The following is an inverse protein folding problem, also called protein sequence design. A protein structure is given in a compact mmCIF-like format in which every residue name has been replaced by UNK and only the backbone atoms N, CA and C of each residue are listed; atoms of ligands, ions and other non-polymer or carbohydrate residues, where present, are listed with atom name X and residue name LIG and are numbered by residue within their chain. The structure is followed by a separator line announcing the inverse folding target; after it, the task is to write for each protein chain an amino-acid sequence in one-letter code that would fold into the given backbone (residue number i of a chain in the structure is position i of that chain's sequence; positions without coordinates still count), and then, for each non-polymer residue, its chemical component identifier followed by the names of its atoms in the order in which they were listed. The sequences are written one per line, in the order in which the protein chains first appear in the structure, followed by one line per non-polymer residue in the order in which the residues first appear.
data_IF_645547820464
#
_entry.id   IF_645547820464
#
_cell.length_a   1.000
_cell.length_b   1.000
_cell.length_c   1.000
_cell.angle_alpha   90.00
_cell.angle_beta   90.00
_cell.angle_gamma   90.00
#
_symmetry.space_group_name_H-M   'P 1'
#
loop_
_entity.id
_entity.type
_entity.pdbx_description
1 polymer ?
#
# COMPACT_ATOMS: atom_id res chain seq x y z
N UNK A 1 -2.49 62.78 -8.68
CA UNK A 1 -1.92 61.52 -8.70
C UNK A 1 -1.01 61.18 -8.06
N UNK A 2 -2.34 59.79 -7.95
CA UNK A 2 -1.47 59.03 -6.53
C UNK A 2 -0.89 58.32 -7.34
N UNK A 3 0.22 57.23 -7.22
CA UNK A 3 0.95 55.89 -7.79
C UNK A 3 0.09 55.38 -6.37
N UNK A 4 -0.79 53.57 -6.67
CA UNK A 4 -0.69 52.58 -5.87
C UNK A 4 0.93 51.85 -6.66
N UNK A 5 1.47 51.22 -5.52
CA UNK A 5 2.49 50.18 -5.76
C UNK A 5 1.84 48.61 -6.51
N UNK A 6 2.23 48.47 -7.21
CA UNK A 6 2.04 47.08 -7.98
C UNK A 6 1.99 46.13 -6.52
N UNK A 7 1.36 45.26 -6.19
CA UNK A 7 1.35 44.04 -5.53
C UNK A 7 2.15 42.76 -6.51
N UNK A 8 3.17 42.24 -6.52
CA UNK A 8 3.62 41.14 -6.63
C UNK A 8 2.63 39.67 -6.43
N UNK A 9 2.00 39.34 -6.91
CA UNK A 9 1.71 38.24 -6.31
C UNK A 9 2.81 36.80 -7.05
N UNK A 10 2.95 36.06 -5.42
CA UNK A 10 3.27 34.94 -5.84
C UNK A 10 2.49 34.00 -6.72
N UNK A 11 3.03 33.73 -7.45
CA UNK A 11 2.16 32.42 -8.24
C UNK A 11 2.47 30.81 -7.69
N UNK A 12 1.17 30.67 -6.22
CA UNK A 12 1.33 29.39 -6.14
C UNK A 12 1.10 28.32 -7.26
N UNK A 13 1.86 27.70 -7.45
CA UNK A 13 1.83 26.44 -8.04
C UNK A 13 0.41 25.60 -8.62
N UNK A 14 -0.35 26.15 -9.35
CA UNK A 14 -1.49 24.96 -9.30
C UNK A 14 -1.26 23.71 -9.17
N UNK A 15 -2.07 22.97 -8.29
CA UNK A 15 -2.24 21.79 -8.32
C UNK A 15 -2.32 20.67 -9.39
N UNK A 16 -2.79 21.19 -10.75
CA UNK A 16 -2.69 20.43 -11.72
C UNK A 16 -1.39 19.53 -12.25
N UNK A 17 -0.34 20.32 -12.15
CA UNK A 17 0.86 19.98 -12.70
C UNK A 17 1.73 18.81 -11.87
N UNK A 18 1.30 18.63 -10.81
CA UNK A 18 1.85 17.62 -9.71
C UNK A 18 1.55 16.00 -9.72
N UNK A 19 0.87 15.82 -10.43
CA UNK A 19 0.05 14.66 -10.49
C UNK A 19 0.04 13.97 -11.86
N UNK A 20 1.22 14.07 -12.74
CA UNK A 20 1.36 14.36 -14.23
C UNK A 20 2.30 12.74 -14.36
N UNK A 21 2.07 11.75 -15.15
CA UNK A 21 3.33 10.39 -15.15
C UNK A 21 3.81 10.07 -13.74
N UNK A 22 5.49 9.30 -14.65
CA UNK A 22 5.70 8.77 -13.72
C UNK A 22 6.05 9.36 -12.00
N UNK A 23 5.94 10.14 -12.66
CA UNK A 23 6.98 11.12 -11.09
C UNK A 23 5.91 11.99 -10.36
N UNK A 24 4.83 11.63 -10.69
CA UNK A 24 3.62 12.33 -9.39
C UNK A 24 3.89 11.37 -8.11
N UNK A 25 4.57 10.82 -7.50
CA UNK A 25 5.03 10.45 -6.30
C UNK A 25 6.06 11.21 -5.86
N UNK A 26 6.65 12.20 -6.19
CA UNK A 26 7.65 13.01 -5.99
C UNK A 26 7.18 14.50 -5.17
N UNK A 27 5.51 14.90 -5.75
CA UNK A 27 5.41 15.84 -4.52
C UNK A 27 5.64 15.70 -3.56
N UNK A 28 4.78 14.09 -3.01
CA UNK A 28 4.79 13.72 -1.46
C UNK A 28 5.88 13.63 -1.18
N UNK A 29 7.23 13.50 -1.31
CA UNK A 29 8.44 13.35 -0.72
C UNK A 29 8.81 14.89 -0.34
N UNK A 30 8.49 15.76 -1.32
CA UNK A 30 8.60 17.54 -1.08
C UNK A 30 8.37 18.26 0.08
N UNK A 31 6.84 17.88 -0.27
CA UNK A 31 6.09 19.09 0.86
C UNK A 31 4.91 18.14 1.22
N UNK A 32 5.07 17.03 2.32
CA UNK A 32 4.17 16.21 2.54
C UNK A 32 2.86 16.76 3.02
N UNK A 33 2.47 18.25 3.90
CA UNK A 33 2.19 18.78 4.78
C UNK A 33 1.25 19.87 3.81
N UNK A 34 1.62 20.09 2.39
CA UNK A 34 0.63 20.53 1.79
C UNK A 34 -0.44 19.54 1.45
N UNK A 35 -0.23 18.23 1.84
CA UNK A 35 -1.65 17.33 1.16
C UNK A 35 -2.44 17.01 2.49
N UNK A 36 -4.01 16.82 2.10
CA UNK A 36 -4.44 16.48 3.31
C UNK A 36 -4.58 15.10 3.74
N UNK A 37 -4.85 14.94 5.50
CA UNK A 37 -4.63 13.82 5.88
C UNK A 37 -5.45 12.55 5.47
N UNK A 38 -6.35 12.94 4.11
CA UNK A 38 -6.88 12.06 3.64
C UNK A 38 -6.05 11.33 2.37
N UNK A 39 -4.78 12.20 2.35
CA UNK A 39 -4.14 11.80 1.28
C UNK A 39 -2.59 11.32 1.94
N UNK A 40 -2.10 12.00 2.45
CA UNK A 40 -1.08 11.62 3.52
C UNK A 40 -1.39 11.20 4.76
N UNK A 41 -0.95 10.09 5.32
CA UNK A 41 -1.47 9.01 6.24
C UNK A 41 -0.42 9.84 7.48
N UNK A 42 0.83 10.01 7.53
CA UNK A 42 1.47 10.56 7.94
C UNK A 42 2.96 10.33 7.35
N UNK A 43 3.79 11.37 8.08
CA UNK A 43 5.59 11.37 7.59
C UNK A 43 6.28 11.48 8.72
N UNK A 44 7.57 11.20 8.39
CA UNK A 44 8.79 11.53 9.26
C UNK A 44 10.04 12.49 8.47
N UNK A 45 10.99 12.22 8.81
CA UNK A 45 12.06 13.02 8.52
C UNK A 45 12.63 11.85 7.27
N UNK A 46 12.71 10.56 7.77
CA UNK A 46 13.13 9.54 6.07
C UNK A 46 11.97 9.02 5.37
N UNK A 47 10.35 9.16 5.67
CA UNK A 47 9.83 8.52 5.23
C UNK A 47 8.65 9.33 5.07
N UNK A 48 7.49 9.26 3.79
CA UNK A 48 5.97 9.61 3.85
C UNK A 48 5.19 8.92 3.53
N UNK A 49 4.00 8.52 4.52
CA UNK A 49 3.34 6.80 4.16
C UNK A 49 1.62 7.72 3.78
N UNK A 50 1.20 7.23 2.34
CA UNK A 50 0.20 8.00 1.73
C UNK A 50 -0.73 6.79 1.20
N UNK A 51 -2.29 7.37 0.90
CA UNK A 51 -3.26 6.30 0.16
C UNK A 51 -3.00 6.36 -0.93
N UNK A 52 -2.89 4.97 -1.20
CA UNK A 52 -2.55 5.00 -3.08
C UNK A 52 -3.73 5.72 -3.73
N UNK A 53 -3.57 6.60 -4.44
CA UNK A 53 -4.68 7.21 -5.43
C UNK A 53 -5.61 5.93 -6.13
N UNK A 54 -5.11 4.73 -6.38
CA UNK A 54 -5.57 3.94 -7.39
C UNK A 54 -5.27 2.81 -6.33
N UNK A 55 -6.45 2.71 -5.16
CA UNK A 55 -6.25 1.89 -4.35
C UNK A 55 -6.58 0.25 -5.76
N UNK A 56 -5.88 -0.64 -4.80
CA UNK A 56 -6.33 -2.40 -5.07
C UNK A 56 -6.33 -3.45 -4.46
N UNK A 57 -6.89 -2.70 -3.33
CA UNK A 57 -7.42 -2.98 -2.21
C UNK A 57 -8.09 -2.54 -1.16
N UNK A 58 -9.06 -3.13 -0.23
CA UNK A 58 -9.81 -2.05 0.49
C UNK A 58 -9.02 -1.03 1.10
N UNK A 59 -7.71 -1.32 1.49
CA UNK A 59 -6.97 -0.78 2.03
C UNK A 59 -5.64 -0.70 1.76
N UNK A 60 -5.02 0.34 0.96
CA UNK A 60 -3.62 0.48 0.09
C UNK A 60 -3.25 1.42 0.13
N UNK A 61 -1.58 1.29 1.23
CA UNK A 61 -0.91 1.92 1.70
C UNK A 61 0.60 2.02 0.64
N UNK A 62 1.20 2.75 0.31
CA UNK A 62 2.31 3.69 -0.42
C UNK A 62 3.10 4.33 0.99
N UNK A 63 4.51 3.50 0.94
CA UNK A 63 6.04 4.06 1.79
C UNK A 63 6.64 4.52 0.82
N UNK A 64 6.98 5.80 0.99
CA UNK A 64 7.72 6.43 0.30
C UNK A 64 9.01 7.38 1.15
N UNK A 65 10.29 6.73 0.18
CA UNK A 65 11.43 7.47 1.10
C UNK A 65 11.49 9.06 0.42
N UNK A 66 12.01 9.95 1.48
CA UNK A 66 12.31 11.05 1.34
C UNK A 66 13.66 11.33 0.57
N UNK A 67 14.49 10.32 0.79
CA UNK A 67 16.37 10.14 0.22
C UNK A 67 15.96 10.74 -1.31
N UNK A 68 16.95 11.37 -1.19
CA UNK A 68 16.36 12.28 -2.80
C UNK A 68 17.36 11.76 -3.42
N UNK A 69 18.37 10.47 -3.39
CA UNK A 69 19.27 9.67 -4.18
C UNK A 69 18.82 8.29 -4.12
N UNK A 70 17.88 7.81 -2.64
CA UNK A 70 17.39 6.35 -2.74
C UNK A 70 16.20 6.21 -3.73
N UNK A 71 15.40 7.31 -3.44
CA UNK A 71 13.70 7.45 -4.24
C UNK A 71 13.59 7.18 -5.33
N UNK A 72 14.79 7.63 -6.25
CA UNK A 72 15.19 7.62 -8.16
C UNK A 72 15.53 6.68 -8.26
N UNK A 73 16.38 5.33 -7.25
CA UNK A 73 16.90 4.57 -7.57
C UNK A 73 15.89 2.91 -7.81
N UNK A 74 16.71 2.16 -8.60
CA UNK A 74 15.63 0.75 -8.44
C UNK A 74 15.82 0.17 -7.48
N UNK A 75 14.55 -0.34 -7.48
CA UNK A 75 14.96 -1.64 -5.48
C UNK A 75 16.06 -2.27 -5.59
N UNK A 76 16.23 -2.99 -6.35
CA UNK A 76 17.57 -3.84 -6.64
C UNK A 76 19.23 -3.24 -6.09
N UNK A 77 18.72 -1.74 -6.75
CA UNK A 77 19.87 -1.09 -6.52
C UNK A 77 20.29 -0.02 -5.33
N UNK A 78 18.85 0.04 -4.41
CA UNK A 78 18.64 0.64 -3.35
C UNK A 78 18.69 -0.09 -2.50
N UNK A 79 18.34 -1.20 -2.24
CA UNK A 79 18.25 -1.97 -1.26
C UNK A 79 19.61 -2.59 -1.48
N UNK A 80 20.64 -2.77 -1.96
CA UNK A 80 22.12 -2.83 -1.20
C UNK A 80 22.30 -2.15 -0.52
N UNK A 81 22.18 -0.96 0.17
CA UNK A 81 22.85 -0.44 1.27
C UNK A 81 21.59 -1.30 2.35
N UNK A 82 21.96 -1.36 3.60
CA UNK A 82 21.72 -2.27 4.48
C UNK A 82 21.39 -1.46 5.66
N UNK A 83 21.22 -0.35 5.57
CA UNK A 83 20.95 0.74 6.43
C UNK A 83 19.51 1.31 6.10
N UNK A 84 19.72 1.48 4.84
CA UNK A 84 18.22 1.87 3.88
C UNK A 84 17.28 0.71 4.10
N UNK A 85 17.95 -0.45 3.75
CA UNK A 85 16.88 -1.65 3.77
C UNK A 85 16.39 -1.70 5.35
N UNK A 86 16.85 -1.79 6.37
CA UNK A 86 16.13 -2.25 7.67
C UNK A 86 15.77 -0.84 8.10
N UNK A 87 16.02 0.73 7.57
CA UNK A 87 15.15 1.79 7.68
C UNK A 87 13.29 1.36 7.11
N UNK A 88 13.52 1.20 5.80
CA UNK A 88 12.71 0.47 4.95
C UNK A 88 11.65 -0.82 5.92
N UNK A 89 12.36 -1.71 6.19
CA UNK A 89 11.59 -2.62 6.86
C UNK A 89 10.93 -2.46 7.97
N UNK A 90 11.80 -1.64 8.77
CA UNK A 90 11.00 -1.09 9.99
C UNK A 90 9.81 0.06 9.75
N UNK A 91 9.77 0.61 8.92
CA UNK A 91 8.94 1.71 8.51
C UNK A 91 7.49 0.67 7.87
N UNK A 92 7.80 -0.25 7.00
CA UNK A 92 6.95 -1.39 6.57
C UNK A 92 5.92 -2.36 7.87
N UNK A 93 7.04 -2.65 8.84
CA UNK A 93 6.35 -3.00 9.71
C UNK A 93 5.19 -2.15 10.50
N UNK A 94 5.43 -0.76 11.12
CA UNK A 94 4.68 0.20 11.03
C UNK A 94 3.32 0.69 10.13
N UNK A 95 3.62 0.70 8.99
CA UNK A 95 2.63 0.25 7.98
C UNK A 95 1.56 -0.59 8.13
N UNK A 96 1.95 -2.05 8.55
CA UNK A 96 1.45 -2.94 8.18
C UNK A 96 0.63 -2.97 9.63
N UNK A 97 0.84 -2.74 10.82
CA UNK A 97 0.15 -2.33 12.03
C UNK A 97 -1.08 -1.44 11.63
N UNK A 98 -0.72 -0.44 11.00
CA UNK A 98 -2.12 0.56 10.32
C UNK A 98 -3.14 0.34 9.43
N UNK A 99 -2.37 -0.71 8.39
CA UNK A 99 -3.18 -1.22 7.43
C UNK A 99 -4.50 -2.21 8.43
N UNK A 100 -3.35 -3.22 8.89
CA UNK A 100 -4.13 -4.39 10.30
C UNK A 100 -5.59 -3.47 10.94
N UNK A 101 -5.30 -2.10 11.44
CA UNK A 101 -5.98 -1.78 12.18
C UNK A 101 -6.95 -1.12 11.54
N UNK A 102 -7.04 -0.64 10.52
CA UNK A 102 -7.97 -0.42 9.69
C UNK A 102 -8.85 -0.83 9.24
N UNK A 103 -7.99 -2.40 8.99
CA UNK A 103 -9.01 -3.49 8.71
C UNK A 103 -10.08 -4.09 9.91
N UNK A 104 -9.61 -3.77 11.15
CA UNK A 104 -10.46 -3.91 12.30
C UNK A 104 -11.40 -2.92 12.33
N UNK A 105 -10.83 -1.89 12.22
CA UNK A 105 -12.08 -0.63 12.42
C UNK A 105 -13.29 -0.81 11.04
N UNK A 106 -12.66 -1.76 9.89
CA UNK A 106 -13.73 -1.66 9.25
C UNK A 106 -14.56 -2.92 9.21
N UNK A 107 -14.11 -3.80 9.71
CA UNK A 107 -14.64 -5.32 9.18
C UNK A 107 -14.55 -6.07 10.75
N UNK A 108 -14.30 -5.53 11.26
CA UNK A 108 -14.03 -6.21 13.05
C UNK A 108 -15.49 -6.65 13.68
N UNK A 109 -16.69 -5.80 13.10
CA UNK A 109 -17.70 -5.95 13.35
C UNK A 109 -18.55 -7.59 13.07
N UNK A 110 -17.99 -7.62 11.83
CA UNK A 110 -18.22 -8.54 11.08
C UNK A 110 -17.31 -10.54 11.27
N UNK A 111 -16.33 -9.99 11.82
CA UNK A 111 -15.30 -11.24 12.81
C UNK A 111 -15.87 -11.63 13.47
N UNK A 112 -16.07 -13.37 13.35
CA UNK A 112 -16.32 -14.10 14.57
C UNK A 112 -15.16 -14.23 15.81
N UNK A 113 -14.21 -14.04 15.42
CA UNK A 113 -13.18 -14.06 16.17
C UNK A 113 -12.58 -12.32 16.51
N UNK A 114 -13.38 -11.39 16.25
CA UNK A 114 -13.69 -10.25 17.03
C UNK A 114 -14.70 -10.11 18.02
N UNK A 115 -15.78 -10.95 17.43
CA UNK A 115 -16.85 -10.84 18.91
C UNK A 115 -16.31 -11.18 20.28
N UNK A 116 -15.01 -11.64 20.83
CA UNK A 116 -15.82 -11.38 22.11
C UNK A 116 -14.84 -10.42 22.62
N UNK A 117 -14.28 -9.54 21.86
CA UNK A 117 -13.45 -8.07 21.75
C UNK A 117 -14.18 -6.85 22.06
N UNK A 118 -15.25 -7.12 21.20
CA UNK A 118 -16.45 -6.41 20.94
C UNK A 118 -17.52 -6.15 22.21
N UNK A 119 -17.78 -7.43 22.39
CA UNK A 119 -18.42 -7.43 23.80
C UNK A 119 -18.17 -7.58 25.16
N UNK A 120 -16.69 -7.79 25.03
CA UNK A 120 -15.79 -6.77 26.12
C UNK A 120 -16.09 -5.35 26.28
N UNK A 121 -15.56 -5.02 24.82
CA UNK A 121 -15.78 -3.38 24.80
C UNK A 121 -17.08 -2.78 24.90
N UNK A 122 -17.84 -3.16 24.85
CA UNK A 122 -19.49 -3.02 24.75
C UNK A 122 -19.84 -3.01 26.37
N UNK A 123 -19.13 -3.84 27.11
CA UNK A 123 -19.76 -3.96 28.63
C UNK A 123 -19.90 -3.20 29.38
N UNK A 124 -20.95 -2.54 30.42
CA UNK A 124 -21.02 -1.50 31.24
C UNK A 124 -19.89 -1.67 32.59
N UNK A 125 -19.15 -2.89 32.30
CA UNK A 125 -17.76 -2.99 32.88
C UNK A 125 -16.35 -3.39 32.37
N UNK A 126 -15.72 -2.49 31.47
CA UNK A 126 -14.93 -3.04 30.31
C UNK A 126 -13.70 -3.76 31.46
N UNK A 127 -13.00 -4.90 30.96
CA UNK A 127 -12.17 -5.48 31.79
C UNK A 127 -11.25 -5.19 31.22
N UNK A 128 -9.75 -4.46 32.06
CA UNK A 128 -8.67 -3.75 32.52
C UNK A 128 -8.06 -4.60 31.38
N UNK A 129 -7.88 -5.45 30.25
CA UNK A 129 -7.33 -6.09 29.14
C UNK A 129 -8.57 -6.77 28.66
N UNK A 130 -8.45 -6.46 27.20
CA UNK A 130 -9.15 -6.98 26.14
C UNK A 130 -9.08 -8.16 25.45
N UNK A 131 -9.80 -9.19 24.96
CA UNK A 131 -9.18 -10.00 24.21
C UNK A 131 -8.95 -9.91 23.29
N UNK A 132 -7.85 -10.48 22.32
CA UNK A 132 -6.76 -10.08 21.55
C UNK A 132 -8.00 -9.89 20.60
N UNK A 133 -8.71 -10.81 19.94
CA UNK A 133 -9.85 -10.79 18.50
C UNK A 133 -8.76 -11.44 17.84
N UNK A 134 -9.02 -11.10 16.35
CA UNK A 134 -8.41 -11.42 15.22
C UNK A 134 -7.08 -11.03 14.90
N UNK A 135 -5.78 -11.60 14.74
CA UNK A 135 -4.96 -11.04 14.13
C UNK A 135 -4.95 -10.23 12.48
N UNK A 136 -5.37 -9.21 12.46
CA UNK A 136 -5.42 -8.39 11.43
C UNK A 136 -4.02 -8.11 10.14
N UNK A 137 -2.80 -8.66 11.18
CA UNK A 137 -1.70 -8.54 10.38
C UNK A 137 -1.66 -10.07 8.89
N UNK A 138 -2.59 -10.59 9.42
CA UNK A 138 -2.34 -11.40 8.74
C UNK A 138 -2.67 -11.38 6.86
N UNK A 139 -3.98 -10.70 7.25
CA UNK A 139 -4.71 -10.11 5.70
C UNK A 139 -3.71 -8.80 5.50
N UNK A 140 -2.47 -8.46 5.67
CA UNK A 140 -1.83 -7.09 5.14
C UNK A 140 -0.32 -8.31 4.00
N UNK A 141 -0.85 -8.18 3.06
CA UNK A 141 0.38 -7.97 2.39
C UNK A 141 1.49 -6.55 1.99
N UNK A 142 2.51 -7.25 1.71
CA UNK A 142 3.36 -6.04 1.61
C UNK A 142 5.06 -6.09 0.53
N UNK A 143 5.23 -5.46 -0.18
CA UNK A 143 6.46 -5.56 -1.04
C UNK A 143 6.67 -4.32 -2.01
N UNK A 144 7.44 -4.12 -2.66
CA UNK A 144 7.98 -3.75 -3.67
C UNK A 144 8.00 -4.37 -5.09
N UNK A 145 7.28 -3.40 -6.19
CA UNK A 145 7.54 -3.86 -7.51
C UNK A 145 9.14 -4.30 -8.14
N UNK A 146 9.14 -6.08 -8.99
CA UNK A 146 10.81 -6.06 -9.28
C UNK A 146 10.84 -5.11 -10.72
N UNK A 147 9.79 -4.39 -10.92
CA UNK A 147 9.65 -3.75 -12.39
C UNK A 147 8.73 -2.38 -12.15
N UNK A 148 9.12 -1.24 -11.31
CA UNK A 148 7.93 -0.16 -10.79
C UNK A 148 7.43 0.42 -12.55
N UNK A 149 6.57 0.75 -12.07
CA UNK A 149 6.07 1.79 -13.37
C UNK A 149 5.97 3.30 -13.04
N UNK A 150 6.15 3.53 -11.34
CA UNK A 150 6.62 5.11 -11.44
C UNK A 150 8.35 4.94 -11.28
N UNK A 151 8.13 6.67 -11.45
CA UNK A 151 9.51 6.84 -11.49
C UNK A 151 10.83 6.54 -9.72
N UNK A 152 9.54 6.97 -8.64
CA UNK A 152 10.36 6.87 -7.33
C UNK A 152 10.12 5.70 -6.85
N UNK A 153 10.73 5.17 -6.06
CA UNK A 153 10.67 4.44 -5.19
C UNK A 153 9.27 4.05 -4.14
N UNK A 154 8.50 3.00 -4.44
CA UNK A 154 7.53 3.22 -3.30
C UNK A 154 7.33 1.37 -2.93
N UNK A 155 7.27 1.25 -1.39
CA UNK A 155 6.71 0.02 -1.30
C UNK A 155 5.18 0.30 -0.96
N UNK A 156 4.58 -0.81 -1.36
CA UNK A 156 3.11 -1.24 -1.27
C UNK A 156 3.09 -1.83 0.10
N UNK A 157 1.82 -1.63 0.72
CA UNK A 157 1.46 -2.20 2.23
C UNK A 157 -0.40 -2.37 1.98
N UNK A 158 -1.29 -3.15 1.82
CA UNK A 158 -2.58 -3.64 1.48
C UNK A 158 -3.08 -4.58 2.10
N UNK A 159 -4.38 -4.55 2.00
CA UNK A 159 -5.05 -5.57 2.45
C UNK A 159 -5.23 -6.86 1.25
N UNK A 160 -5.23 -8.42 1.68
CA UNK A 160 -5.01 -8.96 0.75
C UNK A 160 -6.16 -9.04 -0.30
N UNK A 161 -7.38 -8.54 0.04
CA UNK A 161 -8.66 -8.86 -0.63
C UNK A 161 -8.81 -8.69 -1.79
N UNK A 162 -8.00 -7.36 -3.05
CA UNK A 162 -8.28 -7.04 -3.73
C UNK A 162 -9.40 -6.62 -4.53
N UNK A 163 -10.22 -6.47 -4.03
CA UNK A 163 -11.70 -5.97 -4.21
C UNK A 163 -11.68 -4.22 -4.73
N UNK A 164 -10.98 -3.70 -4.94
CA UNK A 164 -10.83 -2.05 -4.85
C UNK A 164 -11.75 -2.17 -6.78
N UNK A 165 -12.02 -0.68 -6.86
CA UNK A 165 -12.67 0.05 -8.05
C UNK A 165 -11.67 -0.20 -8.87
N UNK A 166 -10.86 0.55 -8.49
CA UNK A 166 -9.49 0.77 -9.74
C UNK A 166 -8.56 -0.57 -9.88
N UNK A 167 -9.06 -1.95 -9.43
CA UNK A 167 -8.55 -3.00 -9.60
C UNK A 167 -8.87 -4.08 -10.95
N UNK A 168 -8.53 -3.17 -12.12
CA UNK A 168 -9.40 -3.55 -13.65
C UNK A 168 -9.14 -4.69 -14.41
N UNK A 169 -7.65 -4.83 -14.63
CA UNK A 169 -6.95 -5.52 -15.04
C UNK A 169 -5.77 -6.45 -14.60
N UNK A 170 -5.84 -7.70 -15.82
CA UNK A 170 -5.33 -8.39 -15.51
C UNK A 170 -3.74 -8.84 -14.58
N UNK A 171 -3.27 -7.92 -15.43
CA UNK A 171 -1.85 -7.34 -14.95
C UNK A 171 -1.67 -6.69 -13.80
N UNK A 172 -2.42 -6.01 -12.68
CA UNK A 172 -3.36 -5.07 -11.55
C UNK A 172 -3.05 -6.29 -10.54
N UNK A 173 -3.67 -7.19 -11.38
CA UNK A 173 -4.16 -8.40 -10.14
C UNK A 173 -2.48 -8.99 -9.69
N UNK A 174 -2.24 -9.53 -10.99
CA UNK A 174 -0.74 -10.38 -11.07
C UNK A 174 0.66 -9.48 -10.52
N UNK A 175 0.48 -8.08 -10.76
CA UNK A 175 1.41 -7.58 -9.75
C UNK A 175 1.90 -7.98 -8.54
N UNK A 176 0.59 -7.98 -8.03
CA UNK A 176 0.40 -7.94 -6.53
C UNK A 176 0.70 -9.83 -5.95
N UNK A 177 0.19 -10.57 -7.06
CA UNK A 177 -0.10 -12.17 -6.67
C UNK A 177 1.13 -13.14 -7.19
N UNK A 178 2.20 -12.64 -7.70
CA UNK A 178 3.58 -13.01 -7.86
C UNK A 178 4.23 -12.81 -7.22
N UNK A 179 5.63 -13.23 -7.88
CA UNK A 179 7.11 -12.60 -7.35
C UNK A 179 7.36 -11.80 -8.08
N UNK A 180 6.58 -10.93 -8.65
CA UNK A 180 6.53 -9.39 -9.20
C UNK A 180 6.40 -8.64 -7.95
N UNK A 181 5.62 -8.32 -6.94
CA UNK A 181 5.71 -7.81 -5.58
C UNK A 181 7.10 -9.03 -5.03
N UNK A 182 8.36 -8.48 -4.73
CA UNK A 182 9.18 -8.66 -3.68
C UNK A 182 8.80 -8.22 -2.26
N UNK A 183 8.90 -9.20 -1.51
CA UNK A 183 8.42 -8.90 -0.47
C UNK A 183 10.37 -8.16 0.58
N UNK A 184 10.52 -6.96 1.05
CA UNK A 184 11.54 -6.71 1.34
C UNK A 184 12.86 -7.48 2.49
N UNK A 185 12.30 -8.92 3.20
CA UNK A 185 12.91 -9.55 3.56
C UNK A 185 13.71 -10.66 2.87
N UNK A 186 13.15 -10.60 0.87
CA UNK A 186 14.22 -11.28 0.24
C UNK A 186 15.68 -10.13 -0.40
N UNK A 187 15.51 -8.76 -0.28
CA UNK A 187 16.53 -7.96 -0.29
C UNK A 187 17.67 -8.11 1.10
N UNK A 188 18.70 -8.10 0.26
CA UNK A 188 19.17 -7.81 -0.84
C UNK A 188 19.07 -8.64 -2.23
N UNK A 189 18.30 -8.77 -2.87
CA UNK A 189 18.30 -10.17 -4.14
C UNK A 189 19.84 -9.98 -4.86
N UNK A 190 20.00 -11.78 -4.96
CA UNK A 190 21.29 -12.23 -5.37
C UNK A 190 21.25 -11.56 -7.32
N UNK A 191 22.80 -11.28 -7.47
CA UNK A 191 22.95 -10.53 -8.76
C UNK A 191 22.31 -11.66 -9.98
N UNK A 192 21.93 -13.16 -9.74
CA UNK A 192 21.37 -13.60 -10.87
C UNK A 192 19.99 -14.37 -10.67
N UNK A 193 19.53 -13.21 -9.49
CA UNK A 193 17.56 -13.15 -9.01
C UNK A 193 17.26 -13.49 -10.11
N UNK A 194 16.20 -14.22 -10.80
CA UNK A 194 15.74 -13.94 -11.87
C UNK A 194 14.19 -12.56 -11.52
N UNK A 195 14.12 -12.22 -10.28
CA UNK A 195 13.12 -11.02 -9.87
C UNK A 195 13.90 -9.56 -10.65
N UNK A 196 14.74 -9.51 -10.05
CA UNK A 196 15.95 -8.34 -10.96
C UNK A 196 15.26 -7.96 -12.69
N UNK A 197 15.10 -8.81 -12.96
CA UNK A 197 14.47 -9.09 -14.18
C UNK A 197 12.82 -9.34 -14.60
N UNK A 198 12.12 -9.09 -13.80
CA UNK A 198 11.12 -10.15 -13.98
C UNK A 198 10.10 -9.14 -14.87
N UNK A 199 9.76 -9.78 -16.31
CA UNK A 199 9.00 -9.32 -17.18
C UNK A 199 7.83 -9.75 -17.56
N UNK A 200 7.60 -10.83 -17.47
CA UNK A 200 6.54 -11.76 -17.91
C UNK A 200 5.27 -12.58 -16.53
N UNK A 201 3.91 -11.82 -16.86
CA UNK A 201 2.95 -12.30 -15.26
C UNK A 201 2.73 -13.82 -16.55
N UNK A 202 2.31 -14.97 -15.72
CA UNK A 202 1.52 -16.22 -16.02
C UNK A 202 0.51 -15.80 -16.57
N UNK A 203 0.03 -16.36 -17.61
CA UNK A 203 -1.21 -16.55 -18.31
C UNK A 203 -2.57 -16.51 -17.47
N UNK A 204 -2.64 -17.25 -16.41
CA UNK A 204 -3.78 -17.74 -15.68
C UNK A 204 -3.88 -16.87 -14.46
N UNK A 205 -4.62 -16.43 -13.69
CA UNK A 205 -4.83 -15.47 -12.67
C UNK A 205 -5.68 -16.50 -11.21
N UNK A 206 -4.56 -16.97 -10.75
CA UNK A 206 -5.32 -18.14 -9.43
C UNK A 206 -5.96 -17.41 -8.27
N UNK A 207 -6.88 -17.54 -7.64
CA UNK A 207 -7.71 -16.91 -6.39
C UNK A 207 -6.43 -17.04 -5.48
N UNK A 208 -5.66 -15.80 -4.59
CA UNK A 208 -5.59 -15.83 -3.94
C UNK A 208 -5.48 -16.29 -2.51
N UNK A 209 -6.88 -16.62 -2.56
CA UNK A 209 -7.23 -17.46 -1.14
C UNK A 209 -7.42 -18.71 -1.28
N UNK A 210 -8.61 -19.41 -2.64
CA UNK A 210 -8.72 -21.00 -2.94
C UNK A 210 -8.10 -20.96 -3.78
N UNK A 211 -7.07 -20.45 -4.50
CA UNK A 211 -6.36 -21.32 -5.61
C UNK A 211 -7.25 -21.65 -6.99
N UNK A 212 -8.46 -21.14 -6.75
CA UNK A 212 -9.37 -21.62 -8.05
C UNK A 212 -8.45 -20.34 -9.56
N UNK A 213 -8.52 -21.52 -10.61
CA UNK A 213 -7.96 -20.95 -11.70
C UNK A 213 -9.14 -20.01 -12.44
N UNK A 214 -9.04 -18.83 -12.28
CA UNK A 214 -9.86 -17.64 -13.77
C UNK A 214 -9.06 -17.79 -15.28
N UNK A 215 -8.50 -18.32 -15.73
CA UNK A 215 -7.18 -17.81 -16.73
C UNK A 215 -7.19 -16.38 -16.87
N UNK A 216 -7.88 -15.76 -18.34
CA UNK A 216 -7.31 -14.68 -18.22
C UNK A 216 -8.79 -13.75 -17.92
N UNK A 217 -9.68 -14.50 -17.31
CA UNK A 217 -11.12 -13.90 -17.27
C UNK A 217 -11.38 -12.62 -16.04
N UNK A 218 -11.10 -11.46 -16.04
CA UNK A 218 -10.84 -10.71 -14.98
C UNK A 218 -11.85 -10.51 -14.30
N UNK A 219 -13.22 -10.61 -14.91
CA UNK A 219 -14.24 -9.86 -14.31
C UNK A 219 -14.96 -11.26 -13.52
N UNK A 220 -14.64 -12.15 -13.84
CA UNK A 220 -15.25 -13.37 -13.58
C UNK A 220 -14.03 -13.64 -11.84
N UNK A 221 -13.01 -13.43 -12.05
CA UNK A 221 -12.15 -13.59 -10.81
C UNK A 221 -12.63 -12.36 -9.77
N UNK A 222 -13.22 -11.26 -10.79
CA UNK A 222 -13.46 -10.14 -9.30
C UNK A 222 -14.37 -10.26 -8.92
N UNK A 223 -15.87 -11.03 -9.30
CA UNK A 223 -16.97 -11.45 -9.00
C UNK A 223 -16.38 -12.44 -7.37
N UNK A 224 -15.78 -13.47 -8.12
CA UNK A 224 -15.24 -14.21 -7.10
C UNK A 224 -14.30 -13.78 -5.78
N UNK A 225 -13.83 -12.98 -6.26
CA UNK A 225 -13.10 -11.71 -4.81
C UNK A 225 -14.18 -11.59 -3.99
N UNK A 226 -15.18 -10.82 -4.47
CA UNK A 226 -15.82 -10.29 -3.79
C UNK A 226 -16.65 -11.44 -2.71
N UNK A 227 -16.89 -12.28 -2.89
CA UNK A 227 -17.63 -13.01 -2.59
C UNK A 227 -16.18 -13.99 -1.41
N UNK A 228 -15.56 -14.29 -1.75
CA UNK A 228 -14.13 -14.37 -1.09
C UNK A 228 -13.92 -13.42 -0.08
N UNK A 229 -14.30 -12.37 -0.40
CA UNK A 229 -13.86 -11.07 0.84
C UNK A 229 -15.01 -11.44 1.76
N UNK A 230 -16.28 -11.30 1.38
CA UNK A 230 -17.24 -11.68 2.33
C UNK A 230 -16.98 -12.66 3.54
N UNK A 231 -16.56 -13.57 2.93
CA UNK A 231 -15.85 -14.82 3.71
C UNK A 231 -15.34 -14.54 4.69
N UNK A 232 -14.04 -14.03 4.25
CA UNK A 232 -12.69 -13.56 4.94
C UNK A 232 -13.23 -12.67 6.04
N UNK A 233 -13.95 -11.90 5.76
CA UNK A 233 -14.33 -10.88 6.41
C UNK A 233 -14.80 -11.56 8.32
N UNK A 234 -15.74 -12.59 7.96
CA UNK A 234 -16.75 -13.23 9.25
C UNK A 234 -15.61 -14.32 9.59
N UNK A 235 -14.07 -14.44 9.10
CA UNK A 235 -13.14 -15.17 10.14
C UNK A 235 -12.82 -14.37 11.46
#
# INVERSE_FOLDING_TARGET
MRHKPAGEAADKPTQKTIFQGRDGLAAYTIDPESFPLTRVVYHNEKFVVINDLYPKASVHLLILPRDPVKNVQRPQDAFDDPHFLADCQAEEKKAREIVASELRRRFGKYSASDRPRIEALEADDPPETLPAGRDWTEGVMSGIHANPSMSHLHIHVLSKDMVSEPMKKRNHYLSFTTDFLVGLEHFPLAKDDYRRAYKHFPEDMLCWRCGQNFGNKMSKLKEHLEMEKESWIRE
#
